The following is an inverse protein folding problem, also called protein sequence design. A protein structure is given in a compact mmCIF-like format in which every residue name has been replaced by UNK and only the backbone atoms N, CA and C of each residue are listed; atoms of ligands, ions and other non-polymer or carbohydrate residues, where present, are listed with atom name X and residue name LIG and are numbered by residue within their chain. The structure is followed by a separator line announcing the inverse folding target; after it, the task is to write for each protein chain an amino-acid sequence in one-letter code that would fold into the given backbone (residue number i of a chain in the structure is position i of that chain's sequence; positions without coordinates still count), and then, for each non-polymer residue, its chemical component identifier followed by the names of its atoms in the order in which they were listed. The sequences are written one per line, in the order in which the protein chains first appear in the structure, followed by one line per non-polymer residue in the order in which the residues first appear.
data_IF_931694180527
#
_entry.id   IF_931694180527
#
_cell.length_a   1.000
_cell.length_b   1.000
_cell.length_c   1.000
_cell.angle_alpha   90.00
_cell.angle_beta   90.00
_cell.angle_gamma   90.00
#
_symmetry.space_group_name_H-M   'P 1'
#
loop_
_entity.id
_entity.type
_entity.pdbx_description
1 polymer ?
#
# COMPACT_ATOMS: atom_id res chain seq x y z
N UNK A 1 -30.86 41.95 -0.51
CA UNK A 1 -30.84 41.00 -2.02
C UNK A 1 -29.45 40.21 -2.19
N UNK A 2 -28.88 41.33 -1.78
CA UNK A 2 -27.45 40.73 -1.69
C UNK A 2 -26.93 40.01 -0.87
N UNK A 3 -27.29 39.84 0.36
CA UNK A 3 -27.27 39.17 2.00
C UNK A 3 -27.72 37.44 1.12
N UNK A 4 -28.93 37.39 0.48
CA UNK A 4 -29.72 35.96 0.07
C UNK A 4 -28.62 35.63 -0.72
N UNK A 5 -28.01 36.19 -1.73
CA UNK A 5 -26.87 35.59 -3.53
C UNK A 5 -25.78 35.11 -2.09
N UNK A 6 -25.47 35.78 -1.36
CA UNK A 6 -23.99 35.68 -0.78
C UNK A 6 -24.62 34.51 -0.07
N UNK A 7 -25.38 34.08 0.81
CA UNK A 7 -25.47 32.90 1.64
C UNK A 7 -25.50 31.70 0.84
N UNK A 8 -26.60 31.95 -0.29
CA UNK A 8 -26.40 31.00 -1.71
C UNK A 8 -25.50 30.21 -2.45
N UNK A 9 -24.80 31.53 -2.57
CA UNK A 9 -23.34 31.59 -3.12
C UNK A 9 -22.47 30.43 -2.14
N UNK A 10 -22.42 30.85 -0.70
CA UNK A 10 -21.79 30.17 -0.04
C UNK A 10 -22.23 28.24 -0.25
N UNK A 11 -23.26 28.43 0.13
CA UNK A 11 -24.26 27.04 0.15
C UNK A 11 -24.04 26.09 -0.87
N UNK A 12 -24.25 26.92 -2.50
CA UNK A 12 -23.45 26.14 -3.50
C UNK A 12 -22.13 25.54 -3.48
N UNK A 13 -21.11 26.70 -2.85
CA UNK A 13 -19.42 26.28 -2.46
C UNK A 13 -19.67 25.22 -1.68
N UNK A 14 -20.29 25.25 -0.51
CA UNK A 14 -20.54 23.89 0.30
C UNK A 14 -20.89 22.84 0.13
N UNK A 15 -21.97 22.53 -0.83
CA UNK A 15 -22.21 21.52 -1.15
C UNK A 15 -20.75 20.67 -2.62
N UNK A 16 -20.31 21.97 -3.15
CA UNK A 16 -19.71 21.41 -4.15
C UNK A 16 -18.07 20.72 -3.78
N UNK A 17 -18.07 21.29 -2.43
CA UNK A 17 -16.82 20.83 -1.90
C UNK A 17 -16.34 19.54 -1.43
N UNK A 18 -18.16 18.99 -1.05
CA UNK A 18 -18.43 18.15 -0.58
C UNK A 18 -18.48 16.43 -1.78
N UNK A 19 -19.12 17.41 -2.64
CA UNK A 19 -19.26 16.23 -3.32
C UNK A 19 -17.39 16.17 -4.08
N UNK A 20 -16.95 16.91 -4.20
CA UNK A 20 -15.19 16.76 -4.75
C UNK A 20 -14.57 16.25 -4.18
N UNK A 21 -14.88 16.01 -2.22
CA UNK A 21 -14.13 15.09 -1.79
C UNK A 21 -14.49 13.84 -1.77
N UNK A 22 -15.89 13.67 -1.73
CA UNK A 22 -16.40 12.37 -2.31
C UNK A 22 -15.87 11.52 -2.90
N UNK A 23 -15.56 12.38 -4.69
CA UNK A 23 -15.46 11.76 -5.53
C UNK A 23 -13.73 11.52 -5.39
N UNK A 24 -12.78 12.35 -4.90
CA UNK A 24 -11.56 12.42 -4.52
C UNK A 24 -11.12 10.87 -3.59
N UNK A 25 -12.07 11.43 -2.33
CA UNK A 25 -11.86 9.93 -1.59
C UNK A 25 -11.68 8.59 -2.18
N UNK A 26 -12.70 8.74 -2.81
CA UNK A 26 -13.26 7.38 -3.76
C UNK A 26 -12.17 7.01 -4.85
N UNK A 27 -11.82 8.03 -5.73
CA UNK A 27 -10.88 7.36 -5.98
C UNK A 27 -9.43 6.73 -5.92
N UNK A 28 -9.06 7.93 -4.54
CA UNK A 28 -7.86 7.12 -3.73
C UNK A 28 -8.13 6.29 -3.26
N UNK A 29 -9.31 5.76 -2.72
CA UNK A 29 -9.66 4.27 -2.11
C UNK A 29 -9.41 3.28 -3.10
N UNK A 30 -9.62 3.40 -4.32
CA UNK A 30 -9.79 2.66 -5.25
C UNK A 30 -8.06 1.99 -5.74
N UNK A 31 -7.28 3.31 -5.49
CA UNK A 31 -5.70 3.21 -6.19
C UNK A 31 -4.90 2.39 -4.83
N UNK A 32 -5.54 2.58 -3.65
CA UNK A 32 -4.68 1.66 -3.05
C UNK A 32 -5.50 0.47 -2.64
N UNK A 33 -5.99 -0.23 -3.00
CA UNK A 33 -7.32 -1.54 -2.86
C UNK A 33 -5.92 -2.47 -3.26
N UNK A 34 -5.75 -2.24 -4.59
CA UNK A 34 -4.05 -3.37 -5.25
C UNK A 34 -3.80 -3.61 -4.31
N UNK A 35 -2.75 -2.56 -3.48
CA UNK A 35 -1.87 -2.60 -2.69
C UNK A 35 -2.23 -3.88 -1.42
N UNK A 36 -3.21 -3.25 -0.81
CA UNK A 36 -3.95 -4.33 0.48
C UNK A 36 -4.59 -5.78 -0.01
N UNK A 37 -4.65 -5.37 -0.86
CA UNK A 37 -5.05 -6.99 -1.51
C UNK A 37 -3.53 -8.28 -1.74
N UNK A 38 -2.33 -7.11 -2.66
CA UNK A 38 -1.28 -7.91 -2.41
C UNK A 38 -0.46 -8.20 -1.37
N UNK A 39 -0.76 -7.23 -0.51
CA UNK A 39 -0.24 -7.28 1.03
C UNK A 39 -0.83 -8.67 1.35
N UNK A 40 -2.44 -8.71 1.48
CA UNK A 40 -2.91 -10.00 2.18
C UNK A 40 -2.81 -11.17 1.05
N UNK A 41 -2.33 -11.21 -0.11
CA UNK A 41 -2.41 -12.11 -0.93
C UNK A 41 -0.99 -12.69 -0.22
N UNK A 42 0.44 -11.90 0.05
CA UNK A 42 1.23 -12.16 0.40
C UNK A 42 1.23 -12.74 1.82
N UNK A 43 0.42 -12.70 2.59
CA UNK A 43 0.04 -13.31 4.06
C UNK A 43 -0.22 -14.22 3.65
N UNK A 44 -1.37 -14.89 2.56
CA UNK A 44 -2.09 -16.11 3.16
C UNK A 44 -1.53 -17.35 2.11
N UNK A 45 0.14 -16.52 1.37
CA UNK A 45 1.00 -17.15 0.30
C UNK A 45 1.95 -18.02 1.69
N UNK A 46 2.39 -16.94 2.22
CA UNK A 46 3.54 -17.11 3.67
C UNK A 46 2.57 -18.33 4.29
N UNK A 47 1.70 -18.12 5.19
CA UNK A 47 1.21 -19.25 5.72
C UNK A 47 0.81 -20.24 5.48
N UNK A 48 0.02 -20.26 3.45
CA UNK A 48 -0.41 -21.58 3.26
C UNK A 48 1.27 -22.81 2.80
N UNK A 49 2.09 -22.12 2.39
CA UNK A 49 3.56 -22.78 1.89
C UNK A 49 4.27 -22.60 3.09
N UNK A 50 4.21 -23.11 4.03
CA UNK A 50 5.39 -23.20 5.39
C UNK A 50 6.49 -23.09 4.83
N UNK A 51 6.49 -24.38 4.10
CA UNK A 51 7.73 -25.49 3.82
C UNK A 51 9.08 -24.76 2.80
N UNK A 52 8.53 -23.48 2.38
CA UNK A 52 9.15 -22.89 1.17
C UNK A 52 9.52 -21.87 1.83
N UNK A 53 9.48 -21.29 3.42
CA UNK A 53 10.14 -20.59 4.27
C UNK A 53 10.98 -20.67 5.31
N UNK A 54 12.05 -20.15 5.21
CA UNK A 54 13.02 -20.76 6.30
C UNK A 54 12.52 -20.08 7.30
N UNK A 55 11.54 -18.82 7.63
CA UNK A 55 10.91 -18.54 8.59
C UNK A 55 9.54 -17.66 8.34
N UNK A 56 8.44 -18.61 8.13
CA UNK A 56 6.80 -18.10 7.45
C UNK A 56 6.34 -17.18 8.07
N UNK A 57 6.66 -16.96 9.48
CA UNK A 57 6.09 -16.05 10.24
C UNK A 57 6.80 -15.02 10.23
N UNK A 58 7.99 -14.55 9.84
CA UNK A 58 8.59 -13.28 9.57
C UNK A 58 7.94 -12.78 7.69
N UNK A 59 8.14 -13.74 6.96
CA UNK A 59 7.59 -13.27 5.72
C UNK A 59 5.82 -13.11 5.75
N UNK A 60 5.18 -13.19 6.97
CA UNK A 60 3.58 -13.65 7.07
C UNK A 60 3.54 -11.94 7.77
N UNK A 61 4.56 -11.58 8.58
CA UNK A 61 4.51 -10.41 9.21
C UNK A 61 5.00 -9.42 8.20
N UNK A 62 5.68 -9.86 7.23
CA UNK A 62 6.01 -8.56 6.32
C UNK A 62 4.83 -8.18 5.26
N UNK A 63 4.14 -8.97 4.81
CA UNK A 63 2.57 -8.67 4.29
C UNK A 63 1.41 -7.94 5.24
N UNK A 64 1.40 -8.36 6.27
CA UNK A 64 0.69 -8.01 7.27
C UNK A 64 0.94 -6.36 7.51
N UNK A 65 2.34 -5.69 7.72
CA UNK A 65 2.96 -4.47 7.66
C UNK A 65 2.81 -3.92 6.38
N UNK A 66 3.00 -4.72 5.47
CA UNK A 66 2.60 -4.05 4.21
C UNK A 66 1.09 -3.56 3.99
N UNK A 67 0.14 -3.87 4.32
CA UNK A 67 -1.11 -4.28 4.39
C UNK A 67 -1.59 -2.98 5.12
N UNK A 68 -1.35 -3.00 6.29
CA UNK A 68 -1.69 -2.16 7.84
C UNK A 68 -0.67 -0.88 7.24
N UNK A 69 0.50 -0.37 7.05
CA UNK A 69 1.29 0.91 6.11
C UNK A 69 0.22 1.18 5.27
N UNK A 70 -0.25 0.61 4.19
CA UNK A 70 -1.17 0.93 3.26
C UNK A 70 -2.62 1.74 3.91
N UNK A 71 -2.94 1.41 4.95
CA UNK A 71 -4.50 1.33 5.54
C UNK A 71 -4.07 2.59 6.31
N UNK A 72 -3.08 2.89 6.76
CA UNK A 72 -2.42 3.56 7.54
C UNK A 72 -2.40 5.15 6.87
N UNK A 73 -1.83 5.08 5.22
CA UNK A 73 -1.67 6.14 4.40
C UNK A 73 -3.03 6.25 3.98
N UNK A 74 -3.73 5.83 3.79
CA UNK A 74 -5.14 6.11 3.59
C UNK A 74 -6.12 6.76 4.63
N UNK A 75 -5.50 6.40 5.83
CA UNK A 75 -6.57 7.06 6.46
C UNK A 75 -5.51 8.61 6.78
N UNK A 76 -4.65 8.70 6.95
CA UNK A 76 -4.09 10.40 6.76
C UNK A 76 -4.35 11.40 5.35
N UNK A 77 -4.47 10.35 4.40
CA UNK A 77 -4.95 11.32 2.90
C UNK A 77 -6.65 11.52 3.44
N UNK A 78 -7.10 10.48 3.93
CA UNK A 78 -8.48 10.98 4.11
C UNK A 78 -8.73 12.61 5.44
N UNK A 79 -7.88 12.43 6.46
CA UNK A 79 -7.65 13.68 7.23
C UNK A 79 -7.39 14.79 6.37
N UNK A 80 -6.30 14.97 5.88
CA UNK A 80 -5.64 15.97 4.85
C UNK A 80 -6.73 16.33 3.73
N UNK A 81 -7.76 15.65 3.31
CA UNK A 81 -8.81 15.82 2.58
C UNK A 81 -9.90 16.51 3.28
N UNK A 82 -10.47 16.06 4.27
CA UNK A 82 -11.57 16.66 5.29
C UNK A 82 -10.74 17.72 5.89
N UNK A 83 -9.98 18.56 6.24
CA UNK A 83 -9.27 19.61 6.35
C UNK A 83 -8.94 20.52 5.49
N UNK A 84 -9.42 20.60 4.36
CA UNK A 84 -9.34 21.36 3.27
C UNK A 84 -10.37 22.04 3.07
N UNK A 85 -10.18 23.71 3.16
CA UNK A 85 -11.43 24.27 2.95
C UNK A 85 -11.98 24.99 1.94
N UNK A 86 -10.87 24.99 0.84
CA UNK A 86 -11.09 25.11 -0.31
C UNK A 86 -10.82 24.35 -1.51
N UNK A 87 -11.89 23.92 -2.48
CA UNK A 87 -11.76 22.98 -3.88
C UNK A 87 -10.77 23.15 -4.31
N UNK A 88 -9.59 24.58 -4.13
CA UNK A 88 -8.34 24.16 -5.43
C UNK A 88 -7.49 23.77 -4.32
N UNK A 89 -7.70 24.16 -2.90
CA UNK A 89 -6.25 23.01 -2.19
C UNK A 89 -7.23 21.44 -1.85
N UNK A 90 -8.15 21.03 -1.60
CA UNK A 90 -8.61 19.78 -1.54
C UNK A 90 -7.93 18.83 -3.18
N UNK A 91 -8.03 19.91 -4.47
CA UNK A 91 -7.41 19.28 -5.51
C UNK A 91 -5.90 19.14 -5.26
N UNK A 92 -5.14 20.24 -4.90
CA UNK A 92 -3.74 20.04 -4.56
C UNK A 92 -3.41 19.14 -3.69
N UNK A 93 -4.10 19.21 -3.19
CA UNK A 93 -3.56 18.18 -1.47
C UNK A 93 -3.95 16.73 -2.04
N UNK A 94 -4.68 16.54 -3.13
CA UNK A 94 -4.85 15.24 -3.65
C UNK A 94 -3.75 14.44 -4.42
N UNK A 95 -3.50 15.90 -5.47
CA UNK A 95 -2.65 15.24 -6.24
C UNK A 95 -1.19 14.72 -5.46
N UNK A 96 -1.11 16.03 -4.03
CA UNK A 96 0.22 15.84 -3.44
C UNK A 96 0.75 14.45 -2.98
N UNK A 97 -0.88 13.80 -2.35
CA UNK A 97 -0.90 12.65 -2.16
C UNK A 97 -0.69 11.46 -3.43
N UNK A 98 -1.19 11.48 -3.80
CA UNK A 98 -1.18 10.48 -5.17
C UNK A 98 -0.18 10.29 -5.77
N UNK A 99 0.87 11.04 -5.77
CA UNK A 99 2.04 11.02 -6.11
C UNK A 99 3.67 10.57 -4.50
N UNK A 100 2.75 11.44 -3.21
CA UNK A 100 3.59 10.04 -2.44
C UNK A 100 2.85 8.87 -2.32
N UNK A 101 1.28 8.48 -2.49
CA UNK A 101 1.64 7.28 -2.85
C UNK A 101 2.16 6.23 -3.75
N UNK A 102 2.12 6.89 -5.12
CA UNK A 102 3.09 6.13 -5.84
C UNK A 102 4.82 6.24 -6.19
N UNK A 103 5.23 6.93 -4.77
CA UNK A 103 6.78 7.11 -4.60
C UNK A 103 7.35 5.91 -3.71
N UNK A 104 6.73 5.07 -3.16
CA UNK A 104 7.53 3.57 -2.88
C UNK A 104 7.47 2.82 -4.32
N UNK A 105 6.85 2.59 -4.77
CA UNK A 105 6.60 2.05 -5.97
C UNK A 105 7.66 2.45 -7.24
N UNK A 106 7.58 3.85 -7.33
CA UNK A 106 8.79 4.59 -7.95
C UNK A 106 10.39 4.15 -7.32
N UNK A 107 10.34 4.60 -6.22
CA UNK A 107 11.85 3.90 -5.76
C UNK A 107 12.39 2.74 -5.56
N UNK A 108 11.19 1.54 -5.67
CA UNK A 108 11.03 0.16 -6.26
C UNK A 108 12.23 -0.33 -7.50
N UNK A 109 11.20 0.68 -8.31
CA UNK A 109 11.48 0.62 -10.00
C UNK A 109 12.87 1.34 -9.60
N UNK A 110 13.28 2.14 -9.28
CA UNK A 110 14.36 2.86 -8.98
C UNK A 110 15.80 2.15 -8.65
N UNK A 111 15.41 1.02 -7.77
CA UNK A 111 17.00 0.11 -7.45
C UNK A 111 17.70 -0.64 -8.64
N UNK A 112 18.53 -0.55 -9.48
CA UNK A 112 18.90 -1.52 -10.32
C UNK A 112 19.75 -2.69 -10.02
N UNK A 113 19.47 -3.25 -10.65
CA UNK A 113 19.97 -4.56 -10.73
C UNK A 113 20.71 -5.01 -9.06
N UNK A 114 20.11 -4.89 -8.35
CA UNK A 114 20.17 -5.64 -6.86
C UNK A 114 19.49 -7.27 -6.65
N UNK A 115 20.14 -8.29 -6.19
CA UNK A 115 19.48 -9.26 -5.97
C UNK A 115 18.65 -9.65 -5.52
N UNK A 116 18.31 -8.72 -4.77
CA UNK A 116 16.70 -7.99 -3.99
C UNK A 116 15.98 -8.20 -5.12
N UNK A 117 15.92 -7.06 -6.18
CA UNK A 117 15.04 -7.04 -7.05
C UNK A 117 15.15 -8.04 -7.98
N UNK A 118 15.34 -8.81 -8.28
CA UNK A 118 15.79 -10.23 -9.39
C UNK A 118 15.21 -11.26 -8.36
N UNK A 119 15.44 -11.54 -7.08
CA UNK A 119 14.42 -12.19 -6.16
C UNK A 119 12.83 -12.04 -6.26
N UNK A 120 12.24 -10.81 -6.62
CA UNK A 120 11.04 -10.29 -6.56
C UNK A 120 10.50 -10.65 -7.50
N UNK A 121 11.22 -10.09 -8.83
CA UNK A 121 10.54 -10.23 -10.36
C UNK A 121 10.80 -11.45 -11.24
N UNK A 122 11.43 -11.90 -10.50
CA UNK A 122 11.68 -13.52 -10.75
C UNK A 122 10.63 -14.73 -10.60
N UNK A 123 10.02 -15.07 -11.36
CA UNK A 123 8.78 -16.14 -11.25
C UNK A 123 9.27 -17.70 -10.95
N UNK A 124 10.84 -17.21 -9.89
CA UNK A 124 11.38 -18.62 -9.57
C UNK A 124 11.16 -19.12 -8.28
N UNK A 125 10.07 -19.61 -8.19
CA UNK A 125 9.52 -20.41 -7.21
C UNK A 125 10.43 -21.31 -6.70
N UNK A 126 11.95 -21.68 -7.37
CA UNK A 126 12.68 -22.45 -7.09
C UNK A 126 13.55 -22.00 -6.06
N UNK A 127 13.92 -20.89 -6.03
CA UNK A 127 15.07 -20.51 -4.99
C UNK A 127 14.06 -20.73 -3.38
N UNK A 128 12.83 -20.58 -3.02
CA UNK A 128 12.22 -21.19 -1.57
C UNK A 128 12.05 -22.75 -1.95
N UNK A 129 12.47 -23.76 -3.37
CA UNK A 129 12.73 -24.75 -2.74
C UNK A 129 13.79 -25.44 -2.11
N UNK A 130 13.60 -25.66 -0.32
CA UNK A 130 14.14 -26.13 0.49
C UNK A 130 14.57 -27.07 0.26
N UNK A 131 15.86 -27.58 -0.47
CA UNK A 131 16.34 -28.89 -0.76
C UNK A 131 16.73 -29.26 0.87
N UNK A 132 15.67 -30.53 0.85
CA UNK A 132 16.68 -31.37 2.62
C UNK A 132 17.43 -31.96 1.73
N UNK A 133 18.80 -31.46 2.29
CA UNK A 133 20.03 -32.90 2.36
C UNK A 133 19.71 -33.80 3.15
N UNK A 134 19.19 -35.00 2.92
CA UNK A 134 19.01 -36.19 3.91
C UNK A 134 20.87 -36.66 4.00
N UNK A 135 21.73 -35.84 4.10
CA UNK A 135 23.00 -36.82 4.19
C UNK A 135 23.08 -37.16 5.91
N UNK A 136 23.76 -38.48 6.13
CA UNK A 136 23.49 -38.80 7.09
C UNK A 136 24.61 -38.36 8.11
N UNK A 137 25.34 -37.62 7.76
CA UNK A 137 26.54 -36.81 8.29
C UNK A 137 26.46 -35.80 8.80
N UNK A 138 25.10 -34.77 8.68
CA UNK A 138 24.77 -33.62 9.62
C UNK A 138 24.34 -33.73 10.96
N UNK A 139 24.54 -35.11 11.46
CA UNK A 139 24.45 -35.45 13.11
C UNK A 139 25.40 -35.29 13.68
N UNK A 140 26.65 -35.20 13.28
CA UNK A 140 28.04 -35.29 14.20
C UNK A 140 28.64 -33.51 14.59
N UNK A 141 27.57 -32.79 14.22
CA UNK A 141 27.71 -31.56 15.20
C UNK A 141 26.25 -31.09 15.98
N UNK A 142 26.10 -31.45 17.08
CA UNK A 142 25.34 -31.51 17.98
C UNK A 142 25.79 -32.15 19.34
N UNK A 143 26.97 -32.71 19.42
CA UNK A 143 27.59 -33.22 21.00
C UNK A 143 28.54 -31.88 21.55
#
# INVERSE_FOLDING_TARGET
MTDMKEKFGSLSDDVGIVFARFICTIILHLSQQDEVKQGLELMKYALNHRHAFLCYKKAALMGFLQSFITIGVETVNLLVILQSTTTQDVVFNFIAVAIISDFDNFVFKSLRNEPLKELVESDNSEFLKVQFTTSPEAKSFDQ
#
